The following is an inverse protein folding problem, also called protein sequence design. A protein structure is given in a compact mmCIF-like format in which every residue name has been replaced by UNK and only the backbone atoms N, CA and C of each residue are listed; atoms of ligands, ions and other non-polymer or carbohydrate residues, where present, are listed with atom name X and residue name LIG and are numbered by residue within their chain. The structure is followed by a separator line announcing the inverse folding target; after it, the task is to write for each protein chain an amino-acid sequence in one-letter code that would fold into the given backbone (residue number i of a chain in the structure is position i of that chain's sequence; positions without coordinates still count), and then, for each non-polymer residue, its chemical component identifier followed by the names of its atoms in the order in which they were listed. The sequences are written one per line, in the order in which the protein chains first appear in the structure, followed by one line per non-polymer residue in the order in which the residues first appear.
data_IF_213290167819
#
_entry.id   IF_213290167819
#
_cell.length_a   1.000
_cell.length_b   1.000
_cell.length_c   1.000
_cell.angle_alpha   90.00
_cell.angle_beta   90.00
_cell.angle_gamma   90.00
#
_symmetry.space_group_name_H-M   'P 1'
#
loop_
_entity.id
_entity.type
_entity.pdbx_description
1 polymer ?
#
# COMPACT_ATOMS: atom_id res chain seq x y z
N UNK A 1 -2.28 12.58 -5.02
CA UNK A 1 -2.17 11.10 -4.71
C UNK A 1 -1.19 10.57 -5.55
N UNK A 2 -0.67 10.59 -6.35
CA UNK A 2 0.29 9.51 -7.84
C UNK A 2 1.87 9.08 -6.60
N UNK A 3 2.70 10.65 -7.16
CA UNK A 3 3.69 10.66 -6.71
C UNK A 3 4.38 9.85 -5.99
N UNK A 4 4.19 10.32 -4.33
CA UNK A 4 5.01 10.23 -3.31
C UNK A 4 4.62 8.61 -2.66
N UNK A 5 2.89 8.12 -3.08
CA UNK A 5 2.63 6.73 -2.10
C UNK A 5 3.03 5.97 -2.90
N UNK A 6 2.77 6.15 -4.79
CA UNK A 6 3.41 4.72 -4.82
C UNK A 6 4.89 4.35 -4.89
N UNK A 7 5.61 5.32 -4.80
CA UNK A 7 6.97 5.23 -4.69
C UNK A 7 7.27 4.56 -3.46
N UNK A 8 6.51 5.15 -2.53
CA UNK A 8 6.88 4.50 -1.12
C UNK A 8 6.60 3.23 -0.82
N UNK A 9 5.60 2.67 -1.29
CA UNK A 9 4.66 1.19 -1.47
C UNK A 9 5.68 0.15 -2.55
N UNK A 10 6.31 0.53 -3.36
CA UNK A 10 7.84 -0.48 -3.79
C UNK A 10 8.87 -0.33 -3.27
N UNK A 11 9.10 0.39 -2.49
CA UNK A 11 10.34 0.85 -1.38
C UNK A 11 9.83 -0.08 -0.49
N UNK A 12 8.82 -0.36 0.29
CA UNK A 12 8.65 -0.90 1.42
C UNK A 12 8.56 -3.15 0.65
N UNK A 13 7.93 -2.62 -0.22
CA UNK A 13 7.89 -3.99 -0.89
C UNK A 13 9.39 -4.76 -0.94
N UNK A 14 10.22 -3.47 -1.91
CA UNK A 14 11.72 -3.98 -1.85
C UNK A 14 12.64 -4.16 -0.73
N UNK A 15 12.16 -3.18 0.36
CA UNK A 15 12.85 -3.86 1.50
C UNK A 15 12.58 -5.11 2.24
N UNK A 16 11.09 -5.68 2.00
CA UNK A 16 10.51 -7.14 2.47
C UNK A 16 11.16 -8.05 1.49
N UNK A 17 11.32 -8.06 0.77
CA UNK A 17 11.92 -9.19 -0.58
C UNK A 17 13.77 -8.83 -0.08
N UNK A 18 14.36 -8.07 0.41
CA UNK A 18 15.80 -7.77 1.06
C UNK A 18 15.60 -8.58 2.10
N UNK A 19 14.26 -8.43 3.48
CA UNK A 19 14.55 -8.67 4.77
C UNK A 19 14.48 -10.48 4.42
N UNK A 20 13.67 -11.14 3.03
CA UNK A 20 13.83 -12.60 3.04
C UNK A 20 14.79 -13.30 2.57
N UNK A 21 15.48 -12.04 1.90
CA UNK A 21 16.89 -12.97 1.56
C UNK A 21 17.90 -12.97 2.16
N UNK A 22 17.97 -12.16 3.06
CA UNK A 22 19.02 -12.04 4.33
C UNK A 22 18.66 -13.06 5.47
N UNK A 23 16.98 -13.50 5.01
CA UNK A 23 16.56 -14.55 6.02
C UNK A 23 17.05 -16.18 5.71
N UNK A 24 17.42 -15.56 4.54
CA UNK A 24 17.43 -17.41 3.91
C UNK A 24 19.17 -17.19 3.96
N UNK A 25 19.82 -16.21 3.77
CA UNK A 25 21.32 -16.42 3.83
C UNK A 25 21.94 -16.78 5.31
N UNK A 26 20.96 -16.97 6.38
CA UNK A 26 21.46 -17.33 7.47
C UNK A 26 22.04 -15.84 8.71
N UNK A 27 21.52 -14.79 7.97
CA UNK A 27 22.02 -14.04 9.01
C UNK A 27 21.89 -14.05 10.53
N UNK A 28 22.27 -13.18 11.68
CA UNK A 28 22.28 -13.06 12.48
C UNK A 28 21.27 -12.75 13.49
N UNK A 29 20.31 -13.51 14.53
CA UNK A 29 18.78 -13.27 14.46
C UNK A 29 19.05 -11.93 15.18
N UNK A 30 19.52 -11.24 16.05
CA UNK A 30 19.48 -9.33 16.66
C UNK A 30 18.88 -8.59 14.95
N UNK A 31 19.85 -9.25 14.16
CA UNK A 31 20.03 -7.63 13.42
C UNK A 31 18.80 -8.26 12.48
N UNK A 32 18.54 -9.39 12.09
CA UNK A 32 17.11 -9.55 11.11
C UNK A 32 16.45 -8.89 12.05
N UNK A 33 15.90 -9.75 13.56
CA UNK A 33 15.13 -8.79 14.57
C UNK A 33 14.82 -7.24 14.50
N UNK A 34 15.67 -6.25 14.42
CA UNK A 34 16.03 -5.12 13.93
C UNK A 34 15.33 -4.66 13.10
N UNK A 35 15.78 -5.33 12.04
CA UNK A 35 15.22 -5.45 10.70
C UNK A 35 13.93 -5.34 10.49
N UNK A 36 13.09 -6.35 11.21
CA UNK A 36 11.93 -6.75 11.44
C UNK A 36 10.64 -5.44 12.00
N UNK A 37 11.32 -4.82 12.97
CA UNK A 37 10.87 -4.15 13.56
C UNK A 37 10.69 -2.77 13.24
N UNK A 38 11.85 -2.78 12.80
CA UNK A 38 11.57 -1.09 11.67
C UNK A 38 11.05 -1.40 9.93
N UNK A 39 10.80 -2.21 9.43
CA UNK A 39 10.18 -2.80 8.63
C UNK A 39 8.09 -3.10 9.01
N UNK A 40 8.06 -3.05 10.45
CA UNK A 40 6.84 -2.92 10.98
C UNK A 40 6.70 -1.30 10.99
N UNK A 41 7.01 -0.67 11.47
CA UNK A 41 7.32 0.88 11.42
C UNK A 41 6.83 1.62 10.18
N UNK A 42 7.72 1.18 9.00
CA UNK A 42 7.66 1.51 7.69
C UNK A 42 6.25 1.13 7.08
N UNK A 43 5.81 0.05 7.38
CA UNK A 43 4.40 -0.37 6.76
C UNK A 43 3.65 0.58 7.43
N UNK A 44 3.19 1.02 8.78
CA UNK A 44 2.44 1.83 9.25
C UNK A 44 2.30 2.96 8.73
N UNK A 45 3.76 3.67 8.95
CA UNK A 45 3.80 4.98 8.30
C UNK A 45 3.48 5.35 7.21
N UNK A 46 3.61 3.91 5.91
CA UNK A 46 3.11 3.57 4.51
C UNK A 46 1.70 3.49 4.89
N UNK A 47 0.76 3.06 5.93
CA UNK A 47 -0.93 3.19 5.43
C UNK A 47 -1.16 4.28 6.08
N UNK A 48 -0.30 4.81 7.17
CA UNK A 48 -1.12 6.18 7.36
C UNK A 48 -0.76 7.50 6.34
N UNK A 49 0.04 7.33 5.83
CA UNK A 49 0.68 8.30 4.22
C UNK A 49 -0.33 7.75 3.49
N UNK A 50 -1.33 6.29 2.95
CA UNK A 50 -2.14 6.62 1.75
C UNK A 50 -3.56 6.87 2.44
N UNK A 51 -3.83 6.76 3.73
CA UNK A 51 -4.85 7.01 4.20
C UNK A 51 -5.30 8.50 4.20
N UNK A 52 -4.65 9.42 4.67
CA UNK A 52 -3.97 10.90 5.32
C UNK A 52 -4.04 11.59 3.72
N UNK A 53 -3.31 10.82 2.46
CA UNK A 53 -3.72 11.63 1.19
C UNK A 53 -4.95 12.25 0.89
N UNK A 54 -5.07 13.39 0.25
CA UNK A 54 -6.31 14.04 -0.18
C UNK A 54 -6.43 12.98 -1.32
N UNK A 55 -7.81 12.38 -1.41
CA UNK A 55 -8.12 11.49 -2.42
C UNK A 55 -9.25 12.79 -3.21
N UNK A 56 -9.01 13.36 -4.14
CA UNK A 56 -10.09 14.02 -5.01
C UNK A 56 -10.37 12.67 -6.24
N UNK A 57 -11.85 12.36 -5.44
CA UNK A 57 -12.39 11.93 -6.79
C UNK A 57 -13.71 12.92 -7.75
N UNK A 58 -13.36 12.67 -9.10
CA UNK A 58 -13.93 13.31 -10.19
C UNK A 58 -15.53 12.83 -10.33
N UNK A 59 -15.75 11.89 -9.64
CA UNK A 59 -17.29 10.93 -9.93
C UNK A 59 -18.03 11.40 -9.01
N UNK A 60 -18.88 11.55 -9.42
CA UNK A 60 -20.56 12.43 -8.64
C UNK A 60 -20.96 10.66 -8.48
N UNK A 61 -21.72 11.09 -7.21
CA UNK A 61 -22.17 9.77 -5.83
C UNK A 61 -23.63 9.19 -7.44
N UNK A 62 -23.70 9.96 -8.03
CA UNK A 62 -25.48 9.74 -8.75
C UNK A 62 -24.80 8.57 -9.81
N UNK A 63 -23.25 9.03 -10.69
CA UNK A 63 -22.61 7.95 -11.64
C UNK A 63 -21.63 6.83 -10.63
N UNK A 64 -21.68 6.61 -9.25
CA UNK A 64 -20.79 5.76 -8.67
C UNK A 64 -21.22 4.20 -8.87
N UNK A 65 -22.30 4.36 -8.78
CA UNK A 65 -23.47 3.09 -8.87
C UNK A 65 -23.24 2.46 -10.43
N UNK A 66 -22.81 3.07 -11.25
CA UNK A 66 -23.48 2.86 -13.14
C UNK A 66 -24.42 1.81 -12.99
N UNK A 67 -25.71 2.12 -12.43
CA UNK A 67 -26.88 1.30 -12.41
C UNK A 67 -27.26 1.95 -13.76
N UNK A 68 -26.99 1.25 -14.69
CA UNK A 68 -27.61 0.94 -16.04
C UNK A 68 -29.05 0.66 -15.83
N UNK A 69 -30.07 1.24 -15.63
CA UNK A 69 -31.25 1.01 -15.67
C UNK A 69 -31.56 0.38 -17.05
N UNK A 70 -31.72 -1.22 -16.77
CA UNK A 70 -32.50 -1.78 -17.74
C UNK A 70 -33.74 -1.11 -18.39
N UNK A 71 -33.46 -0.56 -19.81
CA UNK A 71 -34.78 -0.19 -20.54
C UNK A 71 -35.35 -1.63 -20.58
N UNK A 72 -36.42 -1.85 -19.19
CA UNK A 72 -37.50 -2.68 -19.88
C UNK A 72 -38.03 -1.88 -20.86
N UNK A 73 -38.07 -1.92 -22.44
CA UNK A 73 -39.19 -1.89 -23.22
C UNK A 73 -40.46 -2.62 -23.10
N UNK A 74 -41.13 -1.25 -23.30
CA UNK A 74 -42.92 -2.15 -22.48
C UNK A 74 -43.50 -2.17 -24.06
#
# INVERSE_FOLDING_TARGET
MKKIVVPLVWVTWACLLGFVIWSVLGMAYPLLFGVFIIGHVLILFMVYKVLASPYTSTKKFKHWYEDHTRTTVK
#
